data_IF_398461582118
#
_entry.id   IF_398461582118
#
_cell.length_a   1.000
_cell.length_b   1.000
_cell.length_c   1.000
_cell.angle_alpha   90.00
_cell.angle_beta   90.00
_cell.angle_gamma   90.00
#
_symmetry.space_group_name_H-M   'P 1'
#
loop_
_entity.id
_entity.type
_entity.pdbx_description
1 polymer ?
#
# COMPACT_ATOMS: atom_id res chain seq x y z
N UNK A 1 33.89 -30.32 71.75
CA UNK A 1 33.48 -29.45 70.55
C UNK A 1 31.86 -29.61 70.03
N UNK A 2 31.75 -28.27 70.21
CA UNK A 2 29.66 -27.68 69.70
C UNK A 2 29.76 -28.62 68.44
N UNK A 3 28.79 -29.43 67.80
CA UNK A 3 28.33 -29.47 66.76
C UNK A 3 26.89 -28.52 66.17
N UNK A 4 27.38 -27.38 65.37
CA UNK A 4 26.17 -26.93 64.92
C UNK A 4 25.37 -28.09 63.71
N UNK A 5 24.17 -27.72 64.01
CA UNK A 5 22.96 -28.78 62.76
C UNK A 5 22.61 -27.59 62.34
N UNK A 6 22.09 -26.94 60.69
CA UNK A 6 21.72 -26.01 60.40
C UNK A 6 20.71 -27.00 59.69
N UNK A 7 19.77 -26.51 59.47
CA UNK A 7 18.44 -26.78 58.77
C UNK A 7 17.66 -25.59 58.06
N UNK A 8 17.48 -26.18 56.68
CA UNK A 8 17.27 -25.09 56.26
C UNK A 8 15.66 -25.42 55.49
N UNK A 9 14.80 -25.17 55.63
CA UNK A 9 13.20 -25.33 55.11
C UNK A 9 12.82 -23.88 53.92
N UNK A 10 12.75 -24.81 52.98
CA UNK A 10 12.11 -23.58 51.69
C UNK A 10 10.64 -23.73 51.71
N UNK A 11 9.78 -22.85 51.90
CA UNK A 11 8.08 -22.53 51.98
C UNK A 11 8.06 -21.40 51.01
N UNK A 12 7.50 -22.42 49.62
CA UNK A 12 7.35 -21.55 48.11
C UNK A 12 5.16 -21.36 48.61
N UNK A 13 5.15 -20.01 48.73
CA UNK A 13 3.82 -19.30 48.89
C UNK A 13 4.03 -18.47 47.96
N UNK A 14 3.14 -18.22 46.52
CA UNK A 14 2.60 -17.32 45.97
C UNK A 14 3.90 -16.15 46.11
N UNK A 15 4.92 -16.58 45.10
CA UNK A 15 5.98 -16.12 44.64
C UNK A 15 7.12 -15.42 45.30
N UNK A 16 6.82 -15.53 46.95
CA UNK A 16 7.91 -15.37 47.88
C UNK A 16 8.41 -16.46 48.71
N UNK A 17 9.99 -16.65 48.34
CA UNK A 17 10.83 -17.10 48.89
C UNK A 17 11.19 -17.48 50.34
N UNK A 18 10.28 -17.86 51.32
CA UNK A 18 10.62 -17.43 52.70
C UNK A 18 11.90 -19.15 53.23
N UNK A 19 12.89 -18.62 53.39
CA UNK A 19 14.07 -19.52 53.95
C UNK A 19 14.18 -19.43 55.64
N UNK A 20 13.61 -20.23 56.19
CA UNK A 20 13.43 -20.42 57.45
C UNK A 20 15.21 -21.14 57.77
N UNK A 21 16.21 -20.86 58.20
CA UNK A 21 17.07 -21.09 59.06
C UNK A 21 16.80 -21.02 60.95
N UNK A 22 16.91 -22.59 60.95
CA UNK A 22 17.14 -23.39 62.42
C UNK A 22 18.34 -23.53 63.27
N UNK A 23 18.92 -22.80 63.87
CA UNK A 23 20.37 -22.92 64.19
C UNK A 23 20.26 -23.62 65.52
N UNK A 24 20.72 -24.99 65.57
CA UNK A 24 20.61 -25.73 67.28
C UNK A 24 22.16 -25.88 67.73
N UNK A 25 22.04 -25.27 68.82
CA UNK A 25 23.46 -25.17 70.01
C UNK A 25 22.82 -25.78 71.35
N UNK A 26 24.11 -26.80 71.43
CA UNK A 26 23.71 -27.71 72.38
C UNK A 26 23.66 -26.88 73.60
N UNK A 27 22.45 -26.99 74.88
CA UNK A 27 22.56 -26.70 75.96
C UNK A 27 21.54 -25.69 76.29
N UNK A 28 20.92 -24.94 75.69
CA UNK A 28 20.33 -23.66 75.68
C UNK A 28 19.59 -23.40 74.48
N UNK A 29 18.22 -23.76 74.52
CA UNK A 29 17.10 -23.25 73.20
C UNK A 29 17.47 -22.28 72.83
N UNK A 30 17.98 -21.40 72.30
CA UNK A 30 18.22 -20.06 71.26
C UNK A 30 17.26 -20.22 70.29
N UNK A 31 16.29 -20.07 69.83
CA UNK A 31 15.45 -19.98 68.74
C UNK A 31 16.37 -18.58 67.89
N UNK A 32 17.24 -18.13 67.34
CA UNK A 32 17.36 -17.55 66.49
C UNK A 32 16.62 -17.41 65.07
N UNK A 33 15.23 -17.06 64.84
CA UNK A 33 14.62 -16.96 63.65
C UNK A 33 14.73 -15.87 63.17
N UNK A 34 16.23 -16.13 61.81
CA UNK A 34 16.44 -14.97 60.65
C UNK A 34 15.15 -15.01 59.76
N UNK A 35 14.19 -14.50 60.03
CA UNK A 35 13.32 -13.95 58.57
C UNK A 35 13.68 -13.57 57.45
N UNK A 36 14.75 -14.02 56.33
CA UNK A 36 15.18 -13.44 55.15
C UNK A 36 13.84 -13.42 53.90
N UNK A 37 12.92 -12.82 54.36
CA UNK A 37 12.25 -12.11 52.74
C UNK A 37 12.67 -11.47 51.76
N UNK A 38 12.99 -12.06 51.10
CA UNK A 38 13.56 -11.94 49.40
C UNK A 38 12.23 -11.63 48.94
N UNK A 39 11.50 -10.83 48.71
CA UNK A 39 10.08 -10.43 47.69
C UNK A 39 10.79 -9.87 46.82
N UNK A 40 10.89 -10.90 45.54
CA UNK A 40 11.37 -10.53 44.42
C UNK A 40 10.15 -9.56 43.56
N UNK A 41 10.10 -7.96 44.05
CA UNK A 41 8.67 -7.57 42.91
C UNK A 41 9.60 -7.82 41.91
N UNK A 42 9.06 -8.20 41.01
CA UNK A 42 8.91 -8.45 39.45
C UNK A 42 7.93 -7.87 39.31
N UNK A 43 8.18 -6.38 39.61
CA UNK A 43 7.48 -4.80 38.75
C UNK A 43 7.83 -5.30 37.48
N UNK A 44 6.95 -6.25 36.59
CA UNK A 44 6.83 -5.87 35.29
C UNK A 44 6.44 -4.41 35.16
N UNK A 45 7.24 -3.34 35.21
CA UNK A 45 7.05 -2.23 34.39
C UNK A 45 6.09 -2.54 32.84
N UNK A 46 4.86 -2.76 32.69
CA UNK A 46 4.57 -2.99 31.56
C UNK A 46 4.58 -1.17 30.88
N UNK A 47 5.34 -1.47 30.46
CA UNK A 47 5.86 0.16 29.44
C UNK A 47 4.47 0.01 28.25
N UNK A 48 3.75 0.90 28.25
CA UNK A 48 2.82 1.13 27.46
C UNK A 48 3.49 0.53 26.27
N UNK A 49 2.99 -0.88 25.71
CA UNK A 49 3.62 -1.10 24.37
C UNK A 49 2.85 0.10 23.42
N UNK A 50 3.21 1.38 22.74
CA UNK A 50 2.57 1.82 22.09
C UNK A 50 2.30 1.05 20.61
N UNK A 51 1.58 0.17 20.85
CA UNK A 51 1.22 -0.58 19.80
C UNK A 51 0.57 0.89 18.84
N UNK A 52 1.37 1.65 18.42
CA UNK A 52 1.11 2.58 17.73
C UNK A 52 -0.23 1.24 16.15
N UNK A 53 -1.20 1.54 16.36
CA UNK A 53 -1.75 0.80 15.54
C UNK A 53 -1.02 0.81 14.32
N UNK A 54 0.04 -0.39 13.61
CA UNK A 54 0.39 0.01 12.30
C UNK A 54 -1.30 -0.15 11.80
N UNK A 55 -2.10 0.29 11.44
CA UNK A 55 -3.21 0.27 10.15
C UNK A 55 -2.18 -0.24 8.88
N UNK A 56 -2.37 -1.58 8.61
CA UNK A 56 -1.89 -2.46 7.76
C UNK A 56 -2.19 -1.52 6.37
N UNK A 57 -1.11 -0.83 6.04
CA UNK A 57 -0.79 -0.44 4.78
C UNK A 57 -1.98 -1.16 3.89
N UNK A 58 -3.37 -0.36 3.41
CA UNK A 58 -4.61 -0.59 2.46
C UNK A 58 -3.60 -1.44 0.88
N UNK A 59 -3.74 -2.57 0.42
CA UNK A 59 -3.25 -2.84 -0.73
C UNK A 59 -3.10 -1.67 -1.89
N UNK A 60 -2.17 -2.28 -3.23
CA UNK A 60 -2.27 -0.92 -3.97
C UNK A 60 -3.25 -1.64 -4.74
N UNK A 61 -3.80 -0.48 -5.39
CA UNK A 61 -4.81 -0.70 -6.78
C UNK A 61 -4.48 -0.34 -8.15
N UNK A 62 -4.65 -1.65 -9.28
CA UNK A 62 -4.25 -1.30 -10.00
C UNK A 62 -5.65 -1.36 -10.97
N UNK A 63 -6.87 0.05 -11.21
CA UNK A 63 -8.10 -0.29 -11.85
C UNK A 63 -8.07 -1.53 -12.71
N UNK A 64 -7.17 -1.27 -13.96
CA UNK A 64 -7.49 -1.68 -15.27
C UNK A 64 -6.44 -3.24 -15.44
N UNK A 65 -5.18 -2.81 -14.70
CA UNK A 65 -4.08 -4.34 -15.10
C UNK A 65 -4.72 -5.50 -13.86
N UNK A 66 -5.82 -5.35 -12.64
CA UNK A 66 -6.47 -6.21 -12.10
C UNK A 66 -7.41 -6.63 -12.41
N UNK A 67 -8.24 -6.12 -13.56
CA UNK A 67 -9.96 -6.34 -13.90
C UNK A 67 -10.08 -6.33 -15.16
N UNK A 68 -8.67 -6.14 -16.17
CA UNK A 68 -9.54 -6.27 -17.53
C UNK A 68 -8.48 -7.13 -18.55
N UNK A 69 -7.83 -7.63 -18.13
CA UNK A 69 -6.84 -8.88 -18.80
C UNK A 69 -6.40 -8.28 -20.19
N UNK A 70 -6.13 -9.35 -21.60
CA UNK A 70 -5.43 -8.58 -22.44
C UNK A 70 -6.82 -7.70 -23.65
N UNK A 71 -6.37 -6.79 -24.25
CA UNK A 71 -6.91 -6.31 -25.19
C UNK A 71 -7.96 -7.12 -25.79
N UNK A 72 -8.93 -6.43 -26.89
CA UNK A 72 -9.53 -6.98 -28.05
C UNK A 72 -8.69 -6.66 -29.17
N UNK A 73 -8.18 -5.86 -29.16
CA UNK A 73 -7.38 -5.84 -30.74
C UNK A 73 -5.92 -4.40 -30.02
N UNK A 74 -5.38 -4.97 -31.22
CA UNK A 74 -4.00 -3.71 -30.77
C UNK A 74 -4.52 -2.92 -32.53
N UNK A 75 -3.62 -1.74 -32.60
CA UNK A 75 -3.39 -0.92 -33.98
C UNK A 75 -1.98 -0.41 -33.77
N UNK A 76 -1.06 -0.88 -34.74
CA UNK A 76 0.45 -0.26 -35.20
C UNK A 76 0.30 0.71 -35.21
N UNK A 77 -0.41 1.80 -36.32
CA UNK A 77 -0.83 2.82 -37.14
C UNK A 77 -1.38 3.97 -36.00
N UNK A 78 -1.84 4.14 -35.10
CA UNK A 78 -2.70 4.94 -34.20
C UNK A 78 -1.36 5.88 -33.28
N UNK A 79 -1.42 7.00 -33.40
CA UNK A 79 -0.81 8.02 -33.48
C UNK A 79 -1.79 8.91 -32.22
N UNK A 80 -2.17 8.16 -31.52
CA UNK A 80 -2.90 9.28 -30.15
C UNK A 80 -2.46 8.85 -28.72
N UNK A 81 -2.80 10.02 -28.32
CA UNK A 81 -3.09 10.22 -26.90
C UNK A 81 -4.18 9.66 -26.67
N UNK A 82 -4.23 8.30 -25.44
CA UNK A 82 -5.48 7.87 -25.31
C UNK A 82 -5.08 7.50 -23.68
N UNK A 83 -6.50 7.26 -23.27
CA UNK A 83 -6.43 7.15 -21.63
C UNK A 83 -8.18 6.98 -20.81
N UNK A 84 -8.01 7.31 -19.58
CA UNK A 84 -9.42 7.51 -19.50
C UNK A 84 -9.58 8.76 -17.53
N UNK A 85 -10.48 8.76 -17.75
CA UNK A 85 -10.85 10.34 -16.60
C UNK A 85 -11.60 9.32 -15.72
N UNK A 86 -10.89 9.56 -14.56
CA UNK A 86 -11.32 9.02 -13.58
C UNK A 86 -11.05 9.79 -11.90
N UNK A 87 -12.19 9.80 -11.08
CA UNK A 87 -12.54 10.11 -9.58
C UNK A 87 -12.27 8.86 -8.54
N UNK A 88 -11.28 8.95 -7.71
CA UNK A 88 -10.99 8.44 -6.70
C UNK A 88 -12.38 8.75 -5.85
N UNK A 89 -12.57 7.56 -5.18
CA UNK A 89 -13.53 7.83 -3.95
C UNK A 89 -13.11 7.47 -2.55
N UNK A 90 -12.04 7.52 -2.43
CA UNK A 90 -10.74 7.86 -1.52
C UNK A 90 -9.42 8.81 -1.51
N UNK A 91 -9.29 9.30 -0.47
CA UNK A 91 -7.89 10.11 -0.75
C UNK A 91 -6.71 9.02 -1.02
N UNK A 92 -5.66 9.16 -1.82
CA UNK A 92 -4.65 8.18 -1.29
C UNK A 92 -3.38 9.00 -2.21
N UNK A 93 -2.95 8.13 -2.94
CA UNK A 93 -1.38 8.06 -3.83
C UNK A 93 -1.53 7.19 -4.95
N UNK A 94 -1.46 7.93 -6.34
CA UNK A 94 -0.84 7.38 -7.15
C UNK A 94 1.21 7.12 -7.16
N UNK A 95 1.82 6.46 -7.11
CA UNK A 95 2.74 5.60 -6.98
C UNK A 95 3.40 5.22 -8.32
N UNK A 96 2.72 4.76 -9.28
CA UNK A 96 2.86 4.07 -10.56
C UNK A 96 2.16 4.55 -11.85
N UNK A 97 2.94 4.70 -12.92
CA UNK A 97 1.92 5.14 -14.23
C UNK A 97 2.35 3.49 -15.37
N UNK A 98 1.16 2.97 -15.87
CA UNK A 98 1.28 2.09 -16.92
C UNK A 98 0.44 1.49 -17.43
N UNK A 99 0.78 0.56 -18.33
CA UNK A 99 -0.63 0.17 -18.88
C UNK A 99 -0.16 -1.43 -20.00
N UNK A 100 -1.28 -1.74 -20.60
CA UNK A 100 -0.99 -2.97 -21.76
C UNK A 100 -0.64 -1.90 -23.13
N UNK A 101 0.56 -2.70 -23.20
CA UNK A 101 1.27 -2.26 -24.50
C UNK A 101 2.66 -2.74 -24.94
N UNK A 102 2.87 -2.40 -26.52
CA UNK A 102 3.78 -2.61 -26.88
C UNK A 102 5.00 -2.24 -27.24
N UNK A 103 6.35 -1.88 -26.89
CA UNK A 103 7.43 -1.14 -26.98
C UNK A 103 7.44 0.06 -25.82
N UNK A 104 7.96 1.20 -25.91
CA UNK A 104 8.23 2.25 -25.24
C UNK A 104 6.63 3.16 -25.10
N UNK A 105 5.92 3.61 -24.08
CA UNK A 105 5.20 4.66 -24.39
C UNK A 105 5.46 5.45 -23.30
N UNK A 106 5.38 6.98 -23.15
CA UNK A 106 5.21 8.01 -22.40
C UNK A 106 3.87 8.24 -21.83
N UNK A 107 3.39 7.97 -20.91
CA UNK A 107 2.45 8.16 -20.01
C UNK A 107 2.46 9.43 -18.96
N UNK A 108 1.36 9.90 -18.90
CA UNK A 108 1.28 11.50 -18.18
C UNK A 108 -0.31 10.63 -17.36
N UNK A 109 -0.06 11.79 -16.20
CA UNK A 109 -1.19 12.05 -14.94
C UNK A 109 -1.68 13.60 -14.94
N UNK A 110 -3.08 13.97 -15.30
CA UNK A 110 -3.00 15.43 -15.24
C UNK A 110 -3.78 15.58 -14.37
N UNK A 111 -4.70 16.75 -13.57
CA UNK A 111 -5.38 16.78 -12.56
C UNK A 111 -6.32 17.63 -13.86
N UNK A 112 -7.80 17.22 -13.99
CA UNK A 112 -8.79 17.75 -14.69
C UNK A 112 -9.30 19.25 -14.64
N UNK A 113 -9.31 19.63 -13.94
CA UNK A 113 -10.02 20.88 -13.29
C UNK A 113 -9.24 22.12 -13.51
N UNK A 114 -7.77 22.29 -13.49
CA UNK A 114 -6.54 22.89 -13.76
C UNK A 114 -5.67 22.85 -15.07
N UNK A 115 -5.98 21.73 -15.69
CA UNK A 115 -4.92 21.26 -16.94
C UNK A 115 -3.53 20.81 -15.94
N UNK A 116 -3.13 20.69 -15.08
CA UNK A 116 -1.85 20.68 -14.13
C UNK A 116 -1.75 19.24 -14.77
N UNK A 117 0.04 18.85 -14.87
CA UNK A 117 0.38 17.90 -15.34
C UNK A 117 1.34 17.66 -13.91
N UNK A 118 0.69 16.18 -13.30
CA UNK A 118 0.93 15.70 -12.12
C UNK A 118 2.09 14.56 -12.17
N UNK A 119 2.24 14.10 -13.38
CA UNK A 119 3.31 13.45 -13.59
C UNK A 119 3.21 13.04 -14.93
N UNK A 120 4.52 12.63 -15.36
CA UNK A 120 4.93 12.21 -16.90
C UNK A 120 5.62 10.99 -16.60
N UNK A 121 6.17 9.73 -17.64
CA UNK A 121 7.36 9.27 -17.27
C UNK A 121 7.18 7.86 -18.30
N UNK A 122 8.15 7.70 -18.80
CA UNK A 122 8.32 6.51 -19.92
C UNK A 122 8.35 5.16 -19.20
N UNK A 123 7.56 4.35 -20.36
CA UNK A 123 7.27 2.85 -19.13
C UNK A 123 7.77 1.82 -20.92
N UNK A 124 8.68 0.88 -20.64
CA UNK A 124 9.16 -0.16 -21.79
C UNK A 124 8.39 -1.23 -21.61
N UNK A 125 7.50 -2.00 -22.76
CA UNK A 125 7.16 -3.53 -22.87
C UNK A 125 7.50 -3.80 -23.65
N UNK A 126 8.18 -4.97 -24.20
CA UNK A 126 8.55 -5.31 -25.17
C UNK A 126 7.38 -6.47 -25.50
N UNK A 127 6.77 -7.05 -24.49
CA UNK A 127 5.96 -8.10 -24.55
C UNK A 127 4.46 -8.49 -24.82
N UNK A 128 3.81 -6.57 -24.92
CA UNK A 128 2.63 -6.83 -25.10
C UNK A 128 1.50 -7.17 -23.64
N UNK A 129 2.17 -6.74 -22.80
CA UNK A 129 1.52 -7.28 -20.87
C UNK A 129 1.35 -6.19 -20.26
N UNK A 130 1.12 -5.98 -19.29
CA UNK A 130 1.06 -4.98 -18.36
C UNK A 130 2.28 -4.38 -17.73
N UNK A 131 2.75 -3.34 -17.92
CA UNK A 131 3.79 -2.70 -17.59
C UNK A 131 3.84 -1.58 -17.07
N UNK A 132 4.47 -1.25 -15.66
CA UNK A 132 4.52 0.07 -15.12
C UNK A 132 5.61 0.03 -14.55
N UNK A 133 5.97 2.10 -14.27
CA UNK A 133 7.17 2.18 -14.19
C UNK A 133 6.46 3.42 -12.55
N UNK A 134 7.78 3.55 -11.40
CA UNK A 134 7.32 4.21 -10.58
C UNK A 134 7.51 5.88 -10.84
N UNK A 135 6.55 6.43 -10.34
CA UNK A 135 6.94 7.69 -10.27
C UNK A 135 6.76 8.60 -8.80
N UNK A 136 7.68 9.98 -9.23
CA UNK A 136 7.38 10.70 -7.47
C UNK A 136 5.80 10.42 -7.21
N UNK A 137 5.37 10.10 -5.89
CA UNK A 137 3.89 10.04 -5.54
C UNK A 137 3.12 10.73 -5.76
N UNK A 138 2.52 10.93 -6.26
CA UNK A 138 1.17 12.02 -6.80
C UNK A 138 -0.23 11.38 -5.51
N UNK A 139 -0.30 12.45 -4.94
CA UNK A 139 -1.53 12.79 -3.74
C UNK A 139 -2.86 13.13 -4.38
N UNK A 140 -3.71 11.94 -4.09
CA UNK A 140 -5.02 12.13 -5.31
C UNK A 140 -6.12 12.55 -3.84
N UNK A 141 -7.31 13.13 -4.25
CA UNK A 141 -7.92 13.57 -3.36
C UNK A 141 -9.62 12.86 -4.26
N UNK A 142 -10.33 12.74 -2.61
CA UNK A 142 -11.33 12.03 -3.07
C UNK A 142 -12.49 13.05 -4.20
N UNK A 143 -13.14 12.80 -4.64
CA UNK A 143 -13.97 13.37 -5.77
C UNK A 143 -13.54 14.31 -6.76
N UNK A 144 -12.52 14.78 -6.73
CA UNK A 144 -11.60 14.79 -7.68
C UNK A 144 -11.20 14.48 -8.94
N UNK A 145 -11.43 14.83 -10.47
CA UNK A 145 -11.33 14.24 -11.66
C UNK A 145 -9.66 14.38 -12.08
N UNK A 146 -9.38 13.53 -12.51
CA UNK A 146 -8.17 13.21 -12.79
C UNK A 146 -8.10 12.29 -13.86
N UNK A 147 -7.04 12.77 -15.13
CA UNK A 147 -6.71 11.78 -16.17
C UNK A 147 -5.61 11.18 -16.29
N UNK A 148 -5.42 9.85 -17.04
CA UNK A 148 -3.95 9.19 -16.98
C UNK A 148 -4.39 8.41 -18.54
N UNK A 149 -3.15 9.02 -19.42
CA UNK A 149 -3.03 8.09 -20.80
C UNK A 149 -1.69 8.16 -21.20
N UNK A 150 -1.69 7.47 -22.46
CA UNK A 150 -0.60 6.79 -22.94
C UNK A 150 -0.66 7.36 -24.04
N UNK A 151 0.70 7.83 -24.83
CA UNK A 151 0.81 8.27 -26.24
C UNK A 151 1.47 7.16 -26.98
N UNK A 152 0.80 6.38 -27.97
CA UNK A 152 0.74 4.76 -28.90
C UNK A 152 2.26 5.11 -29.83
N UNK A 153 2.67 6.81 -30.07
CA UNK A 153 3.57 6.59 -30.99
C UNK A 153 3.82 5.35 -32.19
N UNK A 154 2.30 5.35 -33.02
CA UNK A 154 2.37 4.88 -34.27
C UNK A 154 2.68 3.34 -33.72
N UNK A 155 2.84 2.79 -32.68
CA UNK A 155 3.06 1.40 -32.31
C UNK A 155 2.38 0.59 -30.88
N UNK A 156 1.64 -0.43 -31.48
CA UNK A 156 1.17 -1.40 -30.32
C UNK A 156 0.12 -0.28 -29.44
N UNK A 157 -0.61 0.60 -30.04
CA UNK A 157 -1.78 0.66 -29.44
C UNK A 157 -2.76 -0.03 -29.07
N UNK A 158 -3.46 -0.26 -27.92
CA UNK A 158 -4.09 -1.48 -27.83
C UNK A 158 -5.54 -0.36 -26.94
N UNK A 159 -6.98 -1.66 -27.65
CA UNK A 159 -7.56 -1.00 -26.79
C UNK A 159 -8.90 -2.63 -26.44
N UNK A 160 -9.96 -2.20 -25.39
CA UNK A 160 -10.90 -3.45 -25.24
C UNK A 160 -12.72 -3.08 -25.06
N UNK A 161 -13.02 -3.46 -26.16
CA UNK A 161 -14.76 -3.41 -26.14
C UNK A 161 -15.41 -3.75 -24.90
N UNK A 162 -16.33 -3.81 -24.99
CA UNK A 162 -17.65 -4.32 -24.55
C UNK A 162 -17.45 -3.77 -22.62
N UNK A 163 -17.01 -2.25 -22.63
CA UNK A 163 -17.04 -1.85 -21.17
C UNK A 163 -18.46 -0.49 -20.94
N UNK A 164 -18.48 -0.11 -19.89
CA UNK A 164 -19.81 0.26 -19.95
C UNK A 164 -19.23 1.52 -18.71
N UNK A 165 -19.11 2.81 -19.02
CA UNK A 165 -19.11 4.16 -17.60
C UNK A 165 -19.73 4.90 -17.31
N UNK A 166 -20.30 4.90 -16.09
CA UNK A 166 -19.08 4.76 -15.06
C UNK A 166 -19.29 3.68 -14.54
N UNK A 167 -17.69 3.36 -14.49
CA UNK A 167 -17.75 1.68 -13.42
C UNK A 167 -16.77 1.99 -12.43
N UNK A 168 -16.30 0.93 -11.56
CA UNK A 168 -15.59 1.61 -10.17
C UNK A 168 -14.88 0.88 -10.17
N UNK A 169 -13.91 0.22 -10.06
CA UNK A 169 -12.27 -0.92 -9.24
C UNK A 169 -12.23 -0.40 -7.95
N UNK A 170 -12.57 -1.25 -6.81
CA UNK A 170 -11.98 -0.46 -5.38
C UNK A 170 -12.10 0.75 -5.48
N UNK A 171 -11.11 1.92 -5.27
CA UNK A 171 -11.39 3.41 -4.87
C UNK A 171 -11.50 4.05 -6.06
N UNK A 172 -11.59 3.50 -6.95
CA UNK A 172 -11.02 4.12 -8.47
C UNK A 172 -12.49 4.20 -9.33
N UNK A 173 -12.97 4.96 -9.67
CA UNK A 173 -14.05 5.14 -10.55
C UNK A 173 -13.95 5.36 -11.62
N UNK A 174 -13.86 5.30 -12.62
CA UNK A 174 -13.26 5.15 -14.10
C UNK A 174 -14.88 6.21 -14.81
N UNK A 175 -14.46 7.15 -14.99
CA UNK A 175 -15.96 7.87 -15.28
C UNK A 175 -16.06 7.78 -17.11
N UNK A 176 -15.28 7.76 -17.80
CA UNK A 176 -14.94 7.64 -19.47
C UNK A 176 -13.93 7.25 -19.78
N UNK A 177 -13.67 6.89 -20.77
CA UNK A 177 -12.27 7.00 -21.92
C UNK A 177 -12.24 7.63 -23.44
N UNK A 178 -10.98 8.44 -23.44
CA UNK A 178 -11.19 9.34 -24.80
C UNK A 178 -9.75 8.89 -25.64
N UNK A 179 -9.71 9.65 -26.71
CA UNK A 179 -8.56 9.82 -27.17
C UNK A 179 -8.09 11.45 -28.08
N UNK A 180 -7.09 11.29 -28.09
CA UNK A 180 -6.66 12.51 -28.94
C UNK A 180 -5.72 12.59 -30.09
N UNK A 181 -6.33 12.61 -31.37
CA UNK A 181 -5.17 12.02 -32.44
C UNK A 181 -4.02 13.04 -32.53
N UNK A 182 -3.07 12.55 -33.21
CA UNK A 182 -1.25 13.25 -33.24
C UNK A 182 -1.17 14.33 -32.13
N UNK A 183 -1.21 13.67 -30.87
CA UNK A 183 -1.10 14.57 -29.79
C UNK A 183 -0.35 13.99 -28.48
N UNK A 184 0.95 14.52 -28.44
CA UNK A 184 2.10 13.97 -27.79
C UNK A 184 2.88 15.58 -26.90
N UNK A 185 1.87 16.18 -26.05
CA UNK A 185 2.17 16.86 -25.42
C UNK A 185 2.22 16.71 -23.45
N UNK A 186 2.69 17.48 -23.06
CA UNK A 186 2.69 17.81 -21.45
C UNK A 186 1.63 18.53 -20.82
N UNK A 187 1.10 19.73 -22.15
CA UNK A 187 -0.25 19.96 -21.94
C UNK A 187 -1.53 18.95 -22.06
N UNK A 188 -2.37 19.47 -21.09
CA UNK A 188 -3.82 19.27 -20.87
C UNK A 188 -4.52 19.61 -22.04
N UNK A 189 -5.13 18.26 -23.15
CA UNK A 189 -5.84 18.79 -24.30
C UNK A 189 -6.97 19.56 -23.87
N UNK A 190 -7.03 20.82 -24.86
CA UNK A 190 -8.48 21.36 -24.17
C UNK A 190 -9.71 20.90 -24.81
N UNK A 191 -9.11 19.94 -25.63
CA UNK A 191 -10.79 18.55 -26.25
C UNK A 191 -10.21 17.64 -26.36
N UNK A 192 -11.32 16.73 -26.04
CA UNK A 192 -10.85 14.99 -26.25
C UNK A 192 -11.58 14.54 -27.05
N UNK A 193 -11.22 13.30 -28.02
CA UNK A 193 -12.44 13.09 -29.14
C UNK A 193 -12.63 11.86 -28.64
N UNK A 194 -13.95 11.36 -29.02
CA UNK A 194 -14.50 10.06 -28.96
C UNK A 194 -14.74 9.66 -27.39
N UNK A 195 -14.92 10.33 -26.85
CA UNK A 195 -15.62 10.53 -25.31
C UNK A 195 -16.34 9.10 -25.55
N UNK A 196 -16.29 8.29 -24.88
CA UNK A 196 -17.40 6.49 -25.18
C UNK A 196 -17.35 5.93 -23.75
N UNK A 197 -18.43 5.01 -23.84
CA UNK A 197 -18.44 4.31 -22.59
C UNK A 197 -18.60 3.07 -22.73
N UNK A 198 -17.98 2.36 -23.69
CA UNK A 198 -18.38 1.27 -24.62
C UNK A 198 -17.07 0.59 -24.73
N UNK A 199 -15.90 1.88 -25.13
CA UNK A 199 -14.30 1.19 -25.02
C UNK A 199 -13.82 1.75 -23.83
N UNK A 200 -12.36 0.86 -23.96
CA UNK A 200 -11.08 1.07 -23.00
C UNK A 200 -10.23 1.38 -23.95
N UNK A 201 -10.11 2.72 -24.53
CA UNK A 201 -8.30 3.47 -25.28
C UNK A 201 -7.43 3.48 -24.16
N UNK A 202 -6.11 3.08 -25.22
CA UNK A 202 -4.68 2.99 -24.96
C UNK A 202 -4.49 2.16 -23.52
N UNK A 203 -5.47 1.72 -23.08
CA UNK A 203 -5.42 0.68 -21.79
C UNK A 203 -4.26 1.33 -21.07
N UNK A 204 -4.22 2.83 -20.90
CA UNK A 204 -3.51 3.20 -19.45
C UNK A 204 -3.55 3.40 -18.27
N UNK A 205 -2.83 3.07 -17.20
CA UNK A 205 -3.27 2.49 -16.16
C UNK A 205 -2.11 3.21 -14.87
N UNK A 206 -3.08 3.02 -13.48
CA UNK A 206 -2.17 3.51 -12.56
C UNK A 206 -2.17 2.71 -11.16
N UNK A 207 -1.26 2.98 -10.71
CA UNK A 207 -1.14 2.40 -9.51
C UNK A 207 -1.82 2.89 -8.15
N UNK A 208 -3.07 2.93 -7.35
CA UNK A 208 -2.99 4.18 -6.56
C UNK A 208 -3.13 2.94 -4.96
N UNK A 209 -2.74 3.61 -3.70
CA UNK A 209 -2.74 3.44 -2.83
C UNK A 209 -3.86 4.34 -2.24
N UNK A 210 -4.42 3.68 -1.17
CA UNK A 210 -5.61 4.75 -0.94
C UNK A 210 -5.00 4.91 0.81
N UNK A 211 -5.10 6.34 1.38
CA UNK A 211 -5.27 6.42 2.79
C UNK A 211 -6.06 5.29 3.71
#
# INVERSE_FOLDING_TARGET
>A
MAHIVVQFFDIKAQGCNIVLMNCLLNDTRFILIFLFISCSVNAQVALPTFQGAHRAAKPAETPWGSNCGSPTGTNNTWNYMMGYKFTPQANGTVTKLGGYFNGTKTLRLWRVSSGELLASVSVSDPDNSWAYADITPVTVTSGVQYYVALYTNSNGGAYKSGRSYPTTYGNIRIDKCSYKQSYNSDTYPSSWSGEVTNYMYGMADITFVPN
#
